data_IF_791712872082
#
_entry.id   IF_791712872082
#
_cell.length_a   1.000
_cell.length_b   1.000
_cell.length_c   1.000
_cell.angle_alpha   90.00
_cell.angle_beta   90.00
_cell.angle_gamma   90.00
#
_symmetry.space_group_name_H-M   'P 1'
#
loop_
_entity.id
_entity.type
_entity.pdbx_description
1 polymer ?
#
# COMPACT_ATOMS: atom_id res chain seq x y z
N UNK A 1 -53.49 48.74 -28.24
CA UNK A 1 -53.76 49.03 -26.45
C UNK A 1 -53.43 47.50 -25.96
N UNK A 2 -52.76 47.44 -25.09
CA UNK A 2 -52.26 46.41 -23.95
C UNK A 2 -53.44 45.96 -23.44
N UNK A 3 -53.81 44.25 -22.77
CA UNK A 3 -52.99 43.79 -22.05
C UNK A 3 -52.75 42.13 -22.24
N UNK A 4 -51.22 42.01 -21.85
CA UNK A 4 -50.94 40.51 -21.01
C UNK A 4 -52.06 39.39 -20.50
N UNK A 5 -51.94 38.00 -20.57
CA UNK A 5 -50.52 38.17 -19.52
C UNK A 5 -50.50 36.09 -19.49
N UNK A 6 -48.75 36.45 -19.31
CA UNK A 6 -48.07 34.95 -18.51
C UNK A 6 -48.14 34.00 -19.01
N UNK A 7 -46.60 33.14 -19.22
CA UNK A 7 -46.15 31.94 -18.96
C UNK A 7 -44.87 32.23 -18.27
N UNK A 8 -44.64 32.42 -16.92
CA UNK A 8 -43.71 31.79 -16.18
C UNK A 8 -42.99 31.01 -16.28
N UNK A 9 -41.75 30.63 -17.07
CA UNK A 9 -41.04 29.75 -17.13
C UNK A 9 -40.27 30.12 -16.20
N UNK A 10 -40.45 29.66 -14.68
CA UNK A 10 -39.47 29.78 -13.63
C UNK A 10 -39.42 28.23 -13.78
N UNK A 11 -38.10 28.10 -13.81
CA UNK A 11 -37.02 26.87 -13.58
C UNK A 11 -37.89 26.74 -11.86
N UNK A 12 -37.95 26.13 -11.03
CA UNK A 12 -37.71 25.81 -9.90
C UNK A 12 -36.48 25.49 -9.36
N UNK A 13 -35.79 26.79 -8.71
CA UNK A 13 -34.62 26.50 -7.36
C UNK A 13 -35.34 24.88 -6.54
N UNK A 14 -34.30 23.75 -7.29
CA UNK A 14 -34.36 22.67 -6.22
C UNK A 14 -32.87 22.74 -5.95
N UNK A 15 -32.55 23.36 -4.92
CA UNK A 15 -32.46 22.91 -3.49
C UNK A 15 -32.36 21.61 -3.75
N UNK A 16 -30.97 20.89 -4.39
CA UNK A 16 -30.37 19.77 -3.97
C UNK A 16 -30.05 20.15 -2.54
N UNK A 17 -30.39 19.15 -1.54
CA UNK A 17 -30.05 19.26 -0.17
C UNK A 17 -28.44 18.91 -0.69
N UNK A 18 -27.37 19.29 0.38
CA UNK A 18 -26.08 19.16 0.23
C UNK A 18 -26.07 18.26 1.29
N UNK A 19 -26.40 16.38 0.51
CA UNK A 19 -26.42 15.62 1.44
C UNK A 19 -25.10 15.91 2.06
N UNK A 20 -24.96 16.27 3.39
CA UNK A 20 -24.02 15.69 4.29
C UNK A 20 -23.96 14.47 4.29
N UNK A 21 -22.75 13.83 4.04
CA UNK A 21 -21.94 12.82 5.20
C UNK A 21 -21.72 11.38 4.24
N UNK A 22 -20.70 10.99 4.68
CA UNK A 22 -19.46 11.38 5.71
C UNK A 22 -18.25 12.32 5.62
N UNK A 23 -18.22 13.08 6.73
CA UNK A 23 -16.39 13.24 6.47
C UNK A 23 -15.74 11.97 6.48
N UNK A 24 -15.22 11.74 5.43
CA UNK A 24 -14.70 10.09 5.08
C UNK A 24 -13.94 9.92 6.46
N UNK A 25 -14.52 9.07 7.40
CA UNK A 25 -13.57 8.97 8.28
C UNK A 25 -12.12 8.69 8.18
N UNK A 26 -11.29 9.66 7.87
CA UNK A 26 -9.92 9.54 7.31
C UNK A 26 -9.22 8.55 8.92
N UNK A 27 -9.42 7.27 8.29
CA UNK A 27 -9.09 6.06 8.89
C UNK A 27 -7.36 6.37 8.88
N UNK A 28 -6.90 7.24 9.84
CA UNK A 28 -5.49 7.25 10.39
C UNK A 28 -4.48 5.61 10.37
N UNK A 29 -4.80 5.03 8.82
CA UNK A 29 -4.11 4.19 8.68
C UNK A 29 -2.76 4.16 8.13
N UNK A 30 -1.89 4.79 8.88
CA UNK A 30 -0.38 4.92 8.89
C UNK A 30 -0.06 3.55 8.84
N UNK A 31 0.25 3.49 7.80
CA UNK A 31 1.08 1.97 7.35
C UNK A 31 2.14 1.58 6.73
N UNK A 32 3.14 0.78 7.02
CA UNK A 32 4.45 0.74 6.67
C UNK A 32 4.20 -0.32 5.14
N UNK A 33 4.12 -0.20 4.12
CA UNK A 33 4.06 -1.36 3.19
C UNK A 33 5.38 -1.51 2.93
N UNK A 34 5.98 -2.99 2.77
CA UNK A 34 7.02 -3.46 2.11
C UNK A 34 6.61 -4.42 1.23
N UNK A 35 7.40 -4.12 0.04
CA UNK A 35 7.27 -5.03 -1.23
C UNK A 35 8.93 -5.44 -1.43
N UNK A 36 8.59 -7.13 -1.26
CA UNK A 36 10.07 -7.65 -1.79
C UNK A 36 9.97 -7.87 -3.11
N UNK A 37 10.87 -6.99 -3.77
CA UNK A 37 11.07 -6.73 -5.70
C UNK A 37 12.57 -8.33 -5.81
N UNK A 38 12.03 -9.00 -6.65
CA UNK A 38 12.88 -10.30 -7.31
C UNK A 38 14.00 -9.25 -8.15
N UNK A 39 15.14 -9.05 -8.36
CA UNK A 39 15.61 -9.01 -9.36
C UNK A 39 16.36 -10.06 -10.11
N UNK A 40 17.19 -10.82 -9.85
CA UNK A 40 17.54 -12.03 -10.12
C UNK A 40 18.11 -12.97 -8.92
N UNK A 41 18.78 -14.24 -9.94
CA UNK A 41 19.08 -15.53 -8.73
C UNK A 41 19.67 -14.64 -7.45
N UNK A 42 19.56 -15.12 -6.29
CA UNK A 42 20.43 -14.38 -5.12
C UNK A 42 20.36 -12.75 -4.95
N UNK A 43 19.44 -12.30 -5.91
CA UNK A 43 19.30 -10.90 -5.70
C UNK A 43 17.87 -10.41 -5.32
N UNK A 44 17.71 -10.15 -3.65
CA UNK A 44 16.35 -9.49 -3.67
C UNK A 44 16.25 -8.35 -3.19
N UNK A 45 15.15 -7.89 -3.40
CA UNK A 45 15.56 -5.55 -2.79
C UNK A 45 14.19 -5.95 -2.42
N UNK A 46 14.54 -5.34 -1.02
CA UNK A 46 12.87 -5.14 -0.05
C UNK A 46 12.89 -3.15 -0.36
N UNK A 47 11.50 -2.77 -0.35
CA UNK A 47 11.39 -1.49 -0.79
C UNK A 47 9.88 -1.20 0.47
N UNK A 48 10.41 -0.61 1.17
CA UNK A 48 9.95 0.10 2.06
C UNK A 48 9.11 1.22 1.92
N UNK A 49 8.26 1.62 2.10
CA UNK A 49 6.97 2.82 2.06
C UNK A 49 6.46 3.21 3.35
N UNK A 50 6.50 4.37 3.94
CA UNK A 50 5.57 4.60 4.80
C UNK A 50 4.65 5.19 4.07
N UNK A 51 3.20 4.95 4.33
CA UNK A 51 1.96 5.94 3.43
C UNK A 51 0.90 6.03 4.48
N UNK A 52 -0.06 6.69 4.14
CA UNK A 52 -1.13 7.03 5.41
C UNK A 52 -2.47 7.34 4.33
N UNK A 53 -3.81 6.37 5.12
CA UNK A 53 -4.96 6.56 4.80
C UNK A 53 -5.03 6.13 3.36
N UNK A 54 -5.41 6.97 2.34
CA UNK A 54 -5.44 6.23 0.45
C UNK A 54 -3.84 6.23 -0.24
N UNK A 55 -2.90 6.82 0.70
CA UNK A 55 -1.57 6.42 -0.44
C UNK A 55 -1.20 5.10 0.07
N UNK A 56 -1.60 4.47 1.48
CA UNK A 56 -1.32 3.03 2.24
C UNK A 56 -1.94 2.16 1.18
N UNK A 57 -3.33 2.39 0.68
CA UNK A 57 -4.22 1.24 -0.20
C UNK A 57 -3.28 1.44 -1.88
N UNK A 58 -3.03 2.65 -2.00
CA UNK A 58 -2.11 2.66 -3.29
C UNK A 58 -0.57 1.88 -3.18
N UNK A 59 0.16 2.31 -1.95
CA UNK A 59 1.50 1.51 -1.86
C UNK A 59 1.23 0.25 -1.87
N UNK A 60 0.26 0.20 -1.57
CA UNK A 60 -0.27 -1.67 -0.84
C UNK A 60 -0.48 -2.19 -2.45
N UNK A 61 -1.51 -1.87 -3.09
CA UNK A 61 -1.98 -2.01 -4.60
C UNK A 61 -0.64 -1.57 -5.70
N UNK A 62 -0.01 -1.10 -5.60
CA UNK A 62 1.11 -0.66 -6.45
C UNK A 62 2.04 -1.56 -6.10
N UNK A 63 2.53 -2.57 -4.92
CA UNK A 63 3.34 -3.51 -4.34
C UNK A 63 3.18 -4.88 -5.38
N UNK A 64 1.26 -4.88 -4.70
CA UNK A 64 0.85 -5.67 -5.47
C UNK A 64 0.62 -6.35 -7.02
N UNK A 65 0.51 -5.36 -7.32
CA UNK A 65 0.49 -5.00 -8.82
C UNK A 65 2.01 -5.17 -9.94
N UNK A 66 3.11 -5.14 -8.95
CA UNK A 66 4.73 -5.15 -9.48
C UNK A 66 4.79 -6.40 -9.61
N UNK A 67 4.98 -6.06 -10.83
CA UNK A 67 5.69 -7.62 -11.39
C UNK A 67 6.82 -8.65 -11.35
N UNK A 68 7.87 -7.91 -10.80
CA UNK A 68 9.16 -8.40 -9.81
C UNK A 68 8.07 -8.49 -8.46
N UNK A 69 7.91 -8.24 -7.79
CA UNK A 69 7.55 -8.41 -6.36
C UNK A 69 6.51 -9.58 -6.07
N UNK A 70 7.66 -10.00 -5.47
CA UNK A 70 7.32 -11.78 -5.00
C UNK A 70 7.08 -11.58 -3.63
N UNK A 71 6.59 -10.75 -3.22
CA UNK A 71 5.73 -10.96 -1.53
C UNK A 71 5.73 -9.21 -1.51
N UNK A 72 4.73 -9.11 -0.37
CA UNK A 72 3.95 -7.66 -0.24
C UNK A 72 3.26 -8.20 1.25
N UNK A 73 4.01 -6.92 1.92
CA UNK A 73 3.54 -6.83 3.57
C UNK A 73 3.18 -5.73 4.10
N UNK A 74 2.14 -5.45 4.72
CA UNK A 74 1.63 -4.30 5.73
C UNK A 74 2.02 -3.91 7.05
N UNK A 75 2.41 -3.01 7.48
CA UNK A 75 2.65 -3.00 8.84
C UNK A 75 2.40 -1.98 9.32
N UNK A 76 1.62 -2.16 10.63
CA UNK A 76 1.40 -0.29 11.29
C UNK A 76 2.79 -0.27 11.47
N UNK A 77 2.22 1.53 12.28
CA UNK A 77 3.64 1.91 12.76
C UNK A 77 4.12 1.70 13.81
N UNK A 78 3.87 0.87 14.68
CA UNK A 78 4.55 0.32 15.49
C UNK A 78 5.24 -0.99 15.36
N UNK A 79 5.48 -1.33 13.85
CA UNK A 79 6.20 -2.65 13.27
C UNK A 79 5.29 -3.83 14.05
N UNK A 80 3.85 -3.54 14.16
CA UNK A 80 2.85 -4.84 13.95
C UNK A 80 2.89 -5.71 12.70
N UNK A 81 2.31 -6.74 12.33
CA UNK A 81 1.98 -7.49 11.04
C UNK A 81 0.85 -7.13 11.19
N UNK A 82 0.42 -6.35 9.82
CA UNK A 82 -0.82 -6.39 9.44
C UNK A 82 -1.54 -7.21 8.50
N UNK A 83 -0.96 -7.67 7.78
CA UNK A 83 -1.51 -8.25 6.35
C UNK A 83 -0.27 -8.53 5.42
N UNK A 84 -0.48 -9.12 5.17
CA UNK A 84 0.62 -9.53 3.68
C UNK A 84 0.70 -10.91 2.96
N UNK A 85 1.01 -11.31 1.81
CA UNK A 85 1.22 -12.11 0.88
C UNK A 85 2.17 -12.24 -0.55
N UNK A 86 1.72 -12.83 -1.52
CA UNK A 86 2.41 -13.25 -2.38
C UNK A 86 2.33 -12.14 -3.30
N UNK A 87 3.03 -11.75 -4.31
CA UNK A 87 2.94 -10.79 -4.92
C UNK A 87 2.92 -11.00 -6.71
N UNK A 88 2.67 -10.68 -7.42
CA UNK A 88 2.28 -11.22 -9.10
C UNK A 88 3.76 -11.80 -9.66
N UNK A 89 5.15 -11.18 -8.68
CA UNK A 89 6.32 -11.96 -9.68
C UNK A 89 6.51 -13.51 -8.74
N UNK A 90 5.72 -14.06 -7.47
CA UNK A 90 5.61 -15.12 -6.98
C UNK A 90 5.73 -16.11 -7.76
N UNK A 91 5.47 -16.31 -9.20
CA UNK A 91 5.83 -17.15 -9.85
C UNK A 91 7.08 -17.35 -10.19
N UNK A 92 7.90 -16.87 -9.99
CA UNK A 92 9.79 -16.64 -10.06
C UNK A 92 10.52 -16.91 -9.26
N UNK A 93 9.97 -17.76 -8.32
CA UNK A 93 9.71 -18.51 -6.93
C UNK A 93 8.93 -19.55 -6.51
N UNK A 94 9.78 -20.49 -5.88
CA UNK A 94 9.05 -21.63 -5.31
C UNK A 94 8.21 -21.41 -4.11
N UNK A 95 7.07 -22.12 -4.15
CA UNK A 95 5.95 -21.87 -3.20
C UNK A 95 7.05 -22.46 -1.88
N UNK A 96 7.47 -22.86 -1.91
CA UNK A 96 8.44 -23.27 -0.61
C UNK A 96 9.56 -21.91 -0.85
N UNK A 97 10.09 -21.41 -1.50
CA UNK A 97 10.61 -19.99 -1.04
C UNK A 97 9.72 -19.01 -0.20
N UNK A 98 8.53 -18.63 -0.77
CA UNK A 98 7.67 -17.98 -0.18
C UNK A 98 7.09 -18.36 0.53
N UNK A 99 7.27 -19.31 0.83
CA UNK A 99 6.86 -19.47 2.85
C UNK A 99 8.08 -19.18 3.99
N UNK A 100 9.11 -19.42 3.16
CA UNK A 100 10.16 -19.46 4.17
C UNK A 100 10.35 -17.95 4.19
N UNK A 101 9.85 -17.31 3.11
CA UNK A 101 10.19 -16.01 3.39
C UNK A 101 9.57 -15.28 3.92
N UNK A 102 8.14 -15.48 4.01
CA UNK A 102 6.69 -15.16 4.84
C UNK A 102 7.39 -15.21 6.44
N UNK A 103 7.63 -16.19 6.93
CA UNK A 103 8.76 -16.71 8.17
C UNK A 103 9.35 -15.59 8.51
N UNK A 104 10.60 -15.48 7.32
CA UNK A 104 12.09 -14.90 7.79
C UNK A 104 11.62 -13.67 7.93
N UNK A 105 11.01 -13.16 7.02
CA UNK A 105 10.29 -11.37 6.86
C UNK A 105 10.13 -10.67 8.11
N UNK A 106 10.03 -11.82 9.04
CA UNK A 106 9.44 -10.71 10.38
C UNK A 106 10.43 -11.10 11.33
N UNK A 107 11.64 -11.74 11.16
CA UNK A 107 12.79 -11.65 11.80
C UNK A 107 14.03 -11.33 11.17
N UNK A 108 14.08 -11.11 9.85
CA UNK A 108 14.98 -10.48 8.80
C UNK A 108 15.50 -8.95 9.19
N UNK A 109 16.87 -8.82 9.55
CA UNK A 109 17.74 -7.88 10.09
C UNK A 109 17.33 -6.93 8.90
N UNK A 110 17.09 -7.31 7.88
CA UNK A 110 16.99 -6.01 6.53
C UNK A 110 15.38 -5.23 6.78
N UNK A 111 14.86 -6.31 6.66
CA UNK A 111 13.16 -5.74 7.16
C UNK A 111 12.96 -4.93 8.29
N UNK A 112 13.51 -5.89 9.36
CA UNK A 112 13.93 -5.05 10.56
C UNK A 112 14.22 -3.47 10.87
N UNK A 113 15.19 -3.19 10.03
CA UNK A 113 15.80 -2.18 9.99
C UNK A 113 15.12 -0.73 8.73
N UNK A 114 14.81 -1.35 7.90
CA UNK A 114 13.56 -0.21 7.39
C UNK A 114 12.62 0.12 8.15
N UNK A 115 11.94 -1.24 8.62
CA UNK A 115 10.65 -0.59 9.80
C UNK A 115 10.89 0.21 10.62
N UNK A 116 12.85 -0.01 11.53
CA UNK A 116 12.95 1.27 11.98
C UNK A 116 13.11 2.32 11.50
N UNK A 117 14.05 2.77 10.40
CA UNK A 117 14.02 4.22 9.47
C UNK A 117 12.98 4.53 9.33
N UNK A 118 11.27 3.76 9.08
CA UNK A 118 10.19 4.46 8.51
C UNK A 118 9.62 4.87 9.45
N UNK A 119 9.85 4.59 10.93
CA UNK A 119 9.32 4.24 12.22
C UNK A 119 9.62 5.72 12.75
N UNK A 120 11.00 5.93 12.59
CA UNK A 120 11.83 6.88 13.34
C UNK A 120 11.66 8.26 11.93
N UNK A 121 10.50 7.95 10.96
CA UNK A 121 10.58 9.11 9.68
C UNK A 121 11.83 9.72 9.14
N UNK A 122 12.78 8.64 9.26
CA UNK A 122 14.39 9.18 8.63
C UNK A 122 14.12 8.97 7.42
N UNK A 123 13.22 8.47 6.35
CA UNK A 123 12.92 8.00 5.23
C UNK A 123 10.84 7.94 5.15
N UNK A 124 10.46 8.32 3.83
CA UNK A 124 9.30 8.11 3.71
C UNK A 124 9.04 7.18 2.92
N UNK A 125 10.02 6.68 2.33
CA UNK A 125 10.82 5.65 1.46
C UNK A 125 11.95 5.36 1.08
N UNK A 126 12.33 4.10 1.42
CA UNK A 126 13.90 2.92 1.43
C UNK A 126 13.57 1.83 0.72
N UNK A 127 14.39 1.75 -0.17
CA UNK A 127 14.98 0.33 -0.96
C UNK A 127 15.94 0.21 -0.38
N UNK A 128 16.15 -1.19 0.45
CA UNK A 128 17.81 -2.21 0.55
C UNK A 128 17.72 -3.06 -0.07
N UNK A 129 19.06 -3.81 -0.50
CA UNK A 129 19.06 -5.19 -0.92
C UNK A 129 18.58 -6.06 0.38
N UNK A 130 18.05 -7.19 0.04
CA UNK A 130 17.49 -7.92 1.24
C UNK A 130 18.54 -9.06 0.96
N UNK A 131 19.67 -9.37 1.95
CA UNK A 131 20.57 -10.05 2.05
C UNK A 131 19.32 -11.28 2.87
N UNK A 132 18.98 -12.71 1.67
CA UNK A 132 18.40 -13.61 1.75
C UNK A 132 19.10 -14.94 1.04
N UNK A 133 19.85 -16.03 2.04
CA UNK A 133 20.36 -16.95 1.36
C UNK A 133 19.47 -18.06 1.66
N UNK A 134 18.17 -17.99 1.42
CA UNK A 134 16.91 -19.16 1.41
C UNK A 134 16.77 -19.70 0.17
N UNK A 135 17.45 -19.16 -0.98
CA UNK A 135 17.19 -19.59 -2.20
C UNK A 135 17.58 -21.08 -2.53
N UNK A 136 16.85 -22.48 -2.94
CA UNK A 136 17.47 -23.49 -2.90
C UNK A 136 18.29 -23.57 -4.00
N UNK A 137 19.63 -24.24 -4.15
CA UNK A 137 20.65 -24.18 -5.05
C UNK A 137 20.31 -25.73 -6.03
#
# INVERSE_FOLDING_TARGET
>A
MFPFPHSDFRIPTSAFPITEMPMSWFSRKDWNVLAIIYERRDLYQVSGQRAKGKDAEKARDGAKGHTRTIYWAVFDQKGSFVEGGPGSGSNNVSGDALKRMDREIRTNRTVLDILKSLETCEAERLAKPLAWTGYPR
#
